data_IF_798644316836
#
_entry.id   IF_798644316836
#
_cell.length_a   1.000
_cell.length_b   1.000
_cell.length_c   1.000
_cell.angle_alpha   90.00
_cell.angle_beta   90.00
_cell.angle_gamma   90.00
#
_symmetry.space_group_name_H-M   'P 1'
#
loop_
_entity.id
_entity.type
_entity.pdbx_description
1 polymer ?
#
# COMPACT_ATOMS: atom_id res chain seq x y z
N UNK A 1 12.73 12.74 -14.19
CA UNK A 1 12.23 11.36 -14.86
C UNK A 1 11.88 10.49 -13.62
N UNK A 2 11.55 9.78 -13.19
CA UNK A 2 10.68 8.95 -11.89
C UNK A 2 11.62 7.57 -11.66
N UNK A 3 12.11 7.24 -10.78
CA UNK A 3 13.02 6.06 -10.96
C UNK A 3 12.59 5.17 -10.75
N UNK A 4 10.48 5.00 -10.31
CA UNK A 4 10.25 3.70 -9.66
C UNK A 4 9.58 2.77 -11.54
N UNK A 5 9.27 1.89 -11.27
CA UNK A 5 8.33 1.16 -12.09
C UNK A 5 7.04 1.66 -11.59
N UNK A 6 6.09 1.87 -13.04
CA UNK A 6 4.56 2.82 -13.08
C UNK A 6 4.64 3.81 -12.24
N UNK A 7 5.39 4.41 -12.16
CA UNK A 7 5.82 6.28 -11.95
C UNK A 7 5.38 6.86 -13.15
N UNK A 8 4.94 8.43 -13.19
CA UNK A 8 5.01 9.01 -14.00
C UNK A 8 4.91 10.07 -12.93
N UNK A 9 6.02 11.37 -13.67
CA UNK A 9 6.17 12.65 -13.17
C UNK A 9 4.63 13.71 -13.22
N UNK A 10 4.71 14.32 -12.32
CA UNK A 10 3.38 15.02 -12.17
C UNK A 10 3.79 16.46 -11.71
N UNK A 11 3.16 17.73 -12.27
CA UNK A 11 3.47 19.21 -12.19
C UNK A 11 2.55 19.31 -10.59
N UNK A 12 1.12 18.22 -10.33
CA UNK A 12 0.45 18.42 -9.50
C UNK A 12 0.06 17.31 -9.02
N UNK A 13 0.70 16.79 -7.82
CA UNK A 13 0.47 15.83 -7.09
C UNK A 13 -1.01 15.69 -6.08
N UNK A 14 -1.52 15.25 -6.75
CA UNK A 14 -2.90 14.92 -5.64
C UNK A 14 -2.14 14.73 -4.19
N UNK A 15 -3.73 15.70 -3.14
CA UNK A 15 -3.62 15.47 -1.83
C UNK A 15 -4.26 14.43 -1.25
N UNK A 16 -4.95 13.60 -2.55
CA UNK A 16 -5.74 12.08 -2.02
C UNK A 16 -5.50 11.26 -2.95
N UNK A 17 -3.85 10.56 -2.77
CA UNK A 17 -3.65 9.58 -3.85
C UNK A 17 -3.75 8.29 -3.20
N UNK A 18 -4.57 7.40 -3.72
CA UNK A 18 -4.83 5.98 -3.43
C UNK A 18 -3.91 5.45 -2.86
N UNK A 19 -4.60 4.67 -2.07
CA UNK A 19 -2.92 3.48 -0.79
C UNK A 19 -3.74 2.53 -0.93
N UNK A 20 -2.73 1.15 -0.55
CA UNK A 20 -2.68 0.06 -0.15
C UNK A 20 -3.84 0.18 0.78
N UNK A 21 -3.44 1.05 1.84
CA UNK A 21 -4.54 1.40 2.89
C UNK A 21 -6.02 1.95 3.18
N UNK A 22 -5.97 3.02 1.72
CA UNK A 22 -6.52 4.17 1.33
C UNK A 22 -7.04 3.10 -0.27
N UNK A 23 -7.60 2.63 -0.62
CA UNK A 23 -7.86 2.32 -1.88
C UNK A 23 -8.83 2.84 -2.77
N UNK A 24 -9.41 3.30 -2.20
CA UNK A 24 -10.80 4.43 -2.80
C UNK A 24 -11.04 5.46 -3.58
N UNK A 25 -11.44 5.46 -4.47
CA UNK A 25 -11.73 7.34 -5.20
C UNK A 25 -12.28 7.84 -4.21
N UNK A 26 -11.83 9.12 -3.79
CA UNK A 26 -12.59 9.78 -3.17
C UNK A 26 -12.93 11.11 -3.69
N UNK A 27 -14.10 12.00 -3.51
CA UNK A 27 -13.48 13.67 -3.79
C UNK A 27 -12.36 13.94 -3.12
N UNK A 28 -11.59 14.46 -4.33
CA UNK A 28 -10.58 15.28 -3.43
C UNK A 28 -10.55 16.54 -4.04
N UNK A 29 -10.47 17.76 -3.68
CA UNK A 29 -9.75 19.01 -3.84
C UNK A 29 -9.22 19.34 -4.69
N UNK A 30 -9.38 19.93 -6.16
CA UNK A 30 -8.77 20.65 -7.25
C UNK A 30 -7.07 21.20 -6.58
N UNK A 31 -6.55 20.81 -5.43
CA UNK A 31 -5.32 21.11 -4.55
C UNK A 31 -4.20 20.68 -5.14
N UNK A 32 -2.93 21.22 -5.81
CA UNK A 32 -2.06 20.22 -5.61
C UNK A 32 -1.15 20.22 -4.25
N UNK A 33 -0.93 19.08 -4.11
CA UNK A 33 0.12 18.67 -3.25
C UNK A 33 2.17 19.02 -3.53
N UNK A 34 2.16 19.93 -3.89
CA UNK A 34 3.17 19.83 -5.00
C UNK A 34 3.65 19.29 -6.57
N UNK A 35 5.02 18.71 -6.86
CA UNK A 35 5.29 18.18 -8.14
C UNK A 35 6.13 17.12 -7.44
N UNK A 36 5.73 16.24 -8.17
CA UNK A 36 6.85 14.66 -7.75
C UNK A 36 6.43 13.26 -8.63
N UNK A 37 7.10 12.17 -8.17
CA UNK A 37 6.45 11.40 -9.11
C UNK A 37 5.00 10.67 -8.22
N UNK A 38 3.97 10.41 -9.11
CA UNK A 38 2.96 9.27 -8.60
C UNK A 38 2.66 8.56 -9.61
N UNK A 39 1.78 6.92 -8.77
CA UNK A 39 1.47 6.48 -9.50
C UNK A 39 0.82 6.30 -10.83
N UNK A 40 1.13 5.17 -11.83
CA UNK A 40 0.52 6.04 -13.19
C UNK A 40 -1.31 5.19 -13.08
N UNK A 41 -2.43 5.94 -13.99
CA UNK A 41 -3.75 5.30 -13.78
C UNK A 41 -3.63 3.74 -13.20
N UNK A 42 -4.44 3.45 -12.93
CA UNK A 42 -4.59 1.70 -12.59
C UNK A 42 -3.82 1.13 -11.39
N UNK A 43 -2.63 2.58 -10.94
CA UNK A 43 -1.41 1.92 -9.77
C UNK A 43 -1.79 2.71 -8.84
N UNK A 44 -1.70 1.72 -7.31
CA UNK A 44 -2.01 2.74 -6.48
C UNK A 44 -0.79 2.48 -4.85
N UNK A 45 -0.34 3.33 -4.66
CA UNK A 45 0.92 3.21 -3.36
C UNK A 45 0.85 2.25 -2.56
N UNK A 46 2.20 1.57 -2.50
CA UNK A 46 1.94 0.53 -1.41
C UNK A 46 2.80 0.83 0.40
N UNK A 47 2.03 2.19 0.25
CA UNK A 47 2.41 2.77 1.68
C UNK A 47 3.94 2.81 2.11
N UNK A 48 4.69 2.87 1.14
CA UNK A 48 6.39 2.38 1.42
C UNK A 48 7.10 4.04 1.08
N UNK A 49 8.17 3.87 1.49
CA UNK A 49 9.51 4.66 0.64
C UNK A 49 10.54 3.57 0.88
N UNK A 50 11.16 3.83 -0.81
CA UNK A 50 10.81 4.72 -1.96
C UNK A 50 9.69 4.38 -2.23
N UNK A 51 8.62 5.58 -2.95
CA UNK A 51 7.90 5.13 -3.65
C UNK A 51 7.16 4.17 -4.78
N UNK A 52 6.45 3.20 -4.31
CA UNK A 52 6.29 1.77 -4.98
C UNK A 52 4.94 1.87 -5.61
N UNK A 53 4.76 1.58 -6.70
CA UNK A 53 3.40 1.64 -7.48
C UNK A 53 3.34 0.35 -7.70
N UNK A 54 1.85 -0.37 -7.18
CA UNK A 54 1.30 -1.57 -7.42
C UNK A 54 0.01 -1.68 -8.26
N UNK A 55 -0.76 -2.88 -8.64
CA UNK A 55 -2.18 -2.47 -8.80
C UNK A 55 -3.08 -3.30 -7.82
N UNK A 56 -4.01 -2.44 -7.60
CA UNK A 56 -4.74 -2.37 -5.96
C UNK A 56 -4.77 -4.46 -5.80
N UNK A 57 -4.79 -5.06 -6.49
CA UNK A 57 -4.60 -6.81 -6.16
C UNK A 57 -3.84 -7.32 -5.80
N UNK A 58 -2.33 -6.32 -5.88
CA UNK A 58 -1.05 -6.64 -5.14
C UNK A 58 -0.92 -6.09 -3.91
N UNK A 59 -2.00 -5.26 -3.45
CA UNK A 59 -2.12 -4.75 -1.98
C UNK A 59 -1.88 -5.95 -1.12
N UNK A 60 -1.63 -6.38 0.08
CA UNK A 60 -1.41 -6.93 1.18
C UNK A 60 -2.75 -7.22 1.67
N UNK A 61 -3.03 -8.16 2.46
CA UNK A 61 -4.59 -8.32 2.36
C UNK A 61 -5.20 -7.45 3.83
N UNK A 62 -5.81 -7.00 3.79
CA UNK A 62 -5.75 -5.44 5.31
C UNK A 62 -6.26 -6.95 6.21
N UNK A 63 -4.68 -6.98 7.04
CA UNK A 63 -5.22 -7.69 8.07
C UNK A 63 -6.37 -7.05 8.99
N UNK A 64 -7.46 -6.93 9.34
CA UNK A 64 -8.55 -7.54 10.08
C UNK A 64 -7.40 -8.44 11.12
N UNK A 65 -6.72 -8.10 12.14
CA UNK A 65 -5.99 -8.62 13.14
C UNK A 65 -5.04 -9.75 12.47
N UNK A 66 -4.29 -9.72 13.24
CA UNK A 66 -2.82 -10.95 13.79
C UNK A 66 -3.41 -12.32 13.38
N UNK A 67 -3.65 -13.05 12.42
CA UNK A 67 -3.79 -14.29 12.76
C UNK A 67 -3.03 -14.72 13.54
N UNK A 68 -3.51 -15.30 15.02
CA UNK A 68 -2.03 -15.88 15.82
C UNK A 68 -1.35 -17.00 14.79
N UNK A 69 0.00 -16.92 14.51
CA UNK A 69 0.74 -17.95 14.43
C UNK A 69 0.79 -19.27 14.96
N UNK A 70 0.38 -20.57 14.49
CA UNK A 70 0.06 -21.68 14.90
C UNK A 70 1.17 -22.05 16.21
N UNK A 71 0.63 -21.36 17.14
CA UNK A 71 2.17 -21.55 18.53
C UNK A 71 1.97 -23.31 18.33
N UNK A 72 2.94 -23.67 18.13
CA UNK A 72 3.02 -25.26 18.45
C UNK A 72 3.30 -25.07 19.98
N UNK A 73 2.16 -26.32 20.32
CA UNK A 73 1.97 -26.44 22.34
C UNK A 73 3.09 -27.25 22.55
N UNK A 74 4.05 -27.37 22.89
CA UNK A 74 4.88 -28.21 23.93
C UNK A 74 3.85 -29.23 24.35
N UNK A 75 4.19 -30.92 23.44
CA UNK A 75 3.39 -31.77 24.01
C UNK A 75 4.29 -32.16 25.30
N UNK A 76 3.34 -31.92 26.65
CA UNK A 76 4.22 -32.60 27.86
C UNK A 76 3.75 -34.19 27.75
N UNK A 77 4.77 -35.05 27.00
CA UNK A 77 4.82 -36.03 27.86
C UNK A 77 4.94 -36.66 28.88
N UNK A 78 3.29 -36.98 29.56
CA UNK A 78 3.47 -37.19 30.74
C UNK A 78 3.75 -39.40 30.27
N UNK A 79 4.77 -39.08 30.88
CA UNK A 79 5.41 -40.59 30.58
C UNK A 79 5.07 -40.91 32.18
N UNK A 80 4.21 -41.81 32.61
CA UNK A 80 3.19 -42.65 33.23
C UNK A 80 4.81 -43.50 34.60
#
# INVERSE_FOLDING_TARGET
KCPGPNQVFSTCVSRCQRTCRDPTERFCPAVCAGQGCICKPGYIMKDTLPLTCVRPEQCPPKLAGAAPLPVRLPITSISK
#
